data_IF_790167473377
#
_entry.id   IF_790167473377
#
_cell.length_a   1.000
_cell.length_b   1.000
_cell.length_c   1.000
_cell.angle_alpha   90.00
_cell.angle_beta   90.00
_cell.angle_gamma   90.00
#
_symmetry.space_group_name_H-M   'P 1'
#
loop_
_entity.id
_entity.type
_entity.pdbx_description
1 polymer ?
#
# COMPACT_ATOMS: atom_id res chain seq x y z
N UNK A 1 2.46 38.00 26.63
CA UNK A 1 2.39 37.10 25.31
C UNK A 1 2.64 36.05 25.46
N UNK A 2 1.52 35.22 25.11
CA UNK A 2 1.27 33.52 25.03
C UNK A 2 1.66 32.99 23.44
N UNK A 3 3.07 32.61 22.96
CA UNK A 3 3.14 31.96 22.50
C UNK A 3 2.45 30.79 21.26
N UNK A 4 1.68 31.18 20.38
CA UNK A 4 0.85 30.14 19.57
C UNK A 4 2.01 29.37 19.28
N UNK A 5 1.99 27.78 19.87
CA UNK A 5 2.21 27.09 19.33
C UNK A 5 2.23 26.41 18.02
N UNK A 6 2.34 26.16 17.10
CA UNK A 6 1.78 25.57 15.95
C UNK A 6 2.13 24.17 16.08
N UNK A 7 0.55 23.76 16.28
CA UNK A 7 0.43 22.27 16.27
C UNK A 7 0.84 21.27 14.64
N UNK A 8 1.86 20.61 14.50
CA UNK A 8 1.98 19.88 13.22
C UNK A 8 0.55 18.97 12.89
N UNK A 9 -0.62 19.61 13.12
CA UNK A 9 -1.95 18.48 12.51
C UNK A 9 -1.71 18.74 11.05
N UNK A 10 -0.81 18.24 10.47
CA UNK A 10 -0.25 18.09 8.84
C UNK A 10 0.81 17.20 8.73
N UNK A 11 0.36 15.86 9.34
CA UNK A 11 0.78 14.43 8.88
C UNK A 11 -0.45 14.86 7.31
N UNK A 12 -0.23 15.31 6.21
CA UNK A 12 -0.70 14.85 5.15
C UNK A 12 -0.74 13.28 4.91
N UNK A 13 -2.30 13.50 4.94
CA UNK A 13 -2.13 12.13 4.26
C UNK A 13 -2.21 12.45 2.85
N UNK A 14 -0.75 12.41 2.42
CA UNK A 14 -0.37 12.00 0.93
C UNK A 14 -1.32 11.31 0.41
N UNK A 15 -2.33 11.16 -0.27
CA UNK A 15 -3.22 11.15 -0.93
C UNK A 15 -2.40 9.61 -2.21
N UNK A 16 -1.14 9.19 -1.80
CA UNK A 16 -0.14 8.03 -2.26
C UNK A 16 -1.52 7.58 -3.08
N UNK A 17 -1.53 7.21 -3.93
CA UNK A 17 -1.95 6.45 -5.47
C UNK A 17 -1.88 4.84 -4.59
N UNK A 18 -3.57 4.61 -3.88
CA UNK A 18 -4.05 3.99 -3.05
C UNK A 18 -3.69 2.65 -3.74
N UNK A 19 -2.46 2.42 -2.63
CA UNK A 19 -1.58 1.52 -2.95
C UNK A 19 -2.43 -0.06 -2.32
N UNK A 20 -2.81 -0.86 -3.95
CA UNK A 20 -3.57 -2.44 -3.30
C UNK A 20 -2.72 -3.28 -2.73
N UNK A 21 -1.33 -3.22 -2.48
CA UNK A 21 -0.81 -4.01 -1.66
C UNK A 21 -0.09 -3.20 -0.97
N UNK A 22 0.84 -3.72 0.13
CA UNK A 22 1.18 -3.19 1.07
C UNK A 22 2.66 -3.98 1.83
N UNK A 23 3.58 -4.31 2.12
CA UNK A 23 4.68 -4.82 3.33
C UNK A 23 4.30 -4.19 4.46
N UNK A 24 4.16 -5.19 5.73
CA UNK A 24 4.03 -4.69 6.71
C UNK A 24 4.55 -6.21 7.83
N UNK A 25 5.03 -5.87 8.86
CA UNK A 25 5.63 -6.83 9.68
C UNK A 25 4.54 -7.05 11.07
N UNK A 26 4.29 -8.17 11.56
CA UNK A 26 3.67 -9.11 12.24
C UNK A 26 4.38 -8.51 13.48
N UNK A 27 4.14 -8.55 15.08
CA UNK A 27 4.40 -8.47 15.99
C UNK A 27 6.22 -9.53 16.56
N UNK A 28 5.86 -10.80 15.47
CA UNK A 28 6.90 -11.64 15.60
C UNK A 28 8.09 -11.27 15.03
N UNK A 29 7.73 -9.65 14.18
CA UNK A 29 9.06 -9.82 13.34
C UNK A 29 8.73 -10.32 12.20
N UNK A 30 8.03 -11.17 11.44
CA UNK A 30 7.68 -11.92 10.33
C UNK A 30 7.26 -10.33 9.71
N UNK A 31 7.63 -10.72 7.83
CA UNK A 31 6.86 -9.92 6.90
C UNK A 31 5.91 -10.24 6.84
N UNK A 32 4.94 -9.46 6.31
CA UNK A 32 3.88 -10.06 5.32
C UNK A 32 3.21 -9.17 4.62
N UNK A 33 3.26 -9.38 2.97
CA UNK A 33 2.01 -8.78 1.84
C UNK A 33 1.02 -8.65 2.49
N UNK A 34 0.45 -7.31 2.87
CA UNK A 34 -0.98 -7.05 2.85
C UNK A 34 -1.53 -6.94 1.54
N UNK A 35 -3.08 -7.32 1.05
CA UNK A 35 -3.47 -6.96 0.28
C UNK A 35 -4.73 -6.17 0.51
N UNK A 36 -5.27 -4.71 0.11
CA UNK A 36 -6.60 -4.05 0.15
C UNK A 36 -7.45 -5.09 -0.20
N UNK A 37 -8.72 -5.05 0.16
CA UNK A 37 -10.17 -5.92 0.07
C UNK A 37 -10.91 -5.35 0.16
N UNK A 38 -10.77 -3.78 0.29
CA UNK A 38 -11.75 -3.01 -0.06
C UNK A 38 -11.74 -1.75 0.85
N UNK A 39 -12.42 -0.83 1.53
CA UNK A 39 -12.56 0.59 1.64
C UNK A 39 -11.48 0.68 3.09
N UNK A 40 -11.87 -0.39 3.31
CA UNK A 40 -11.19 -0.26 4.66
C UNK A 40 -10.56 -1.66 5.45
N UNK A 41 -10.36 -2.64 4.52
CA UNK A 41 -9.72 -4.01 4.84
C UNK A 41 -8.81 -4.51 4.42
N UNK A 42 -7.97 -4.58 5.07
CA UNK A 42 -6.70 -5.51 4.31
C UNK A 42 -6.47 -7.29 5.05
N UNK A 43 -6.19 -8.04 3.67
CA UNK A 43 -5.74 -9.18 4.18
C UNK A 43 -4.57 -9.66 4.28
N UNK A 44 -3.84 -10.49 4.88
CA UNK A 44 -2.41 -10.86 4.58
C UNK A 44 -2.63 -11.61 2.91
N UNK A 45 -1.83 -11.56 2.57
CA UNK A 45 -1.29 -12.24 1.03
C UNK A 45 -0.42 -13.87 1.56
N UNK A 46 0.45 -13.19 1.80
CA UNK A 46 2.04 -13.77 1.94
C UNK A 46 3.02 -13.32 2.88
N UNK A 47 3.42 -14.68 3.49
CA UNK A 47 4.31 -14.37 4.40
C UNK A 47 6.02 -14.09 3.95
N UNK A 48 6.83 -13.35 4.08
CA UNK A 48 7.80 -12.93 3.71
C UNK A 48 8.94 -13.41 4.74
N UNK A 49 10.08 -13.79 4.43
CA UNK A 49 11.37 -14.13 5.39
C UNK A 49 11.75 -12.39 5.72
N UNK A 50 12.50 -11.49 4.86
CA UNK A 50 12.99 -10.51 4.19
C UNK A 50 12.05 -9.71 3.92
N UNK A 51 12.45 -8.52 4.65
CA UNK A 51 11.81 -7.08 4.25
C UNK A 51 11.40 -6.64 3.03
N UNK A 52 12.69 -6.88 2.66
CA UNK A 52 13.32 -6.29 1.07
C UNK A 52 12.34 -7.69 -0.29
N UNK A 53 12.25 -8.57 0.14
CA UNK A 53 11.41 -9.36 -0.73
C UNK A 53 9.67 -9.40 -0.22
N UNK A 54 9.37 -8.47 0.89
CA UNK A 54 7.56 -8.39 0.80
C UNK A 54 7.22 -7.06 0.32
N UNK A 55 8.68 -5.65 0.52
CA UNK A 55 8.34 -4.67 -0.37
C UNK A 55 8.20 -4.62 -2.06
N UNK A 56 9.51 -5.57 -2.88
CA UNK A 56 9.46 -6.32 -3.73
C UNK A 56 8.09 -6.39 -4.40
N UNK A 57 8.07 -7.36 -3.59
CA UNK A 57 6.54 -8.08 -3.98
C UNK A 57 5.14 -7.02 -3.65
N UNK A 58 5.63 -6.89 -3.05
CA UNK A 58 3.86 -5.64 -2.83
C UNK A 58 4.31 -4.48 -3.68
N UNK A 59 5.73 -3.62 -4.12
CA UNK A 59 5.81 -3.08 -5.27
C UNK A 59 5.33 -3.67 -6.95
N UNK A 60 5.63 -4.98 -7.08
CA UNK A 60 5.73 -5.43 -8.23
C UNK A 60 3.90 -5.57 -8.24
N UNK A 61 3.50 -6.09 -7.62
CA UNK A 61 1.73 -6.28 -7.62
C UNK A 61 1.04 -5.20 -7.43
N UNK A 62 1.20 -4.22 -7.32
CA UNK A 62 0.70 -2.18 -6.92
C UNK A 62 1.29 -2.27 -8.60
N UNK A 63 2.32 -2.12 -9.31
CA UNK A 63 2.43 -1.88 -10.60
C UNK A 63 1.60 -2.30 -11.65
N UNK A 64 1.46 -4.08 -11.34
CA UNK A 64 1.05 -5.24 -11.82
C UNK A 64 -0.89 -4.61 -11.92
N UNK A 65 -1.49 -4.25 -10.74
CA UNK A 65 -2.99 -3.76 -10.99
C UNK A 65 -2.87 -2.87 -11.09
N UNK A 66 -1.92 -1.98 -11.21
CA UNK A 66 -2.20 -0.40 -12.03
C UNK A 66 -2.36 -0.54 -13.81
N UNK A 67 -1.72 -1.19 -14.08
CA UNK A 67 -1.34 -1.78 -15.54
C UNK A 67 -2.46 -2.64 -15.96
N UNK A 68 -3.31 -3.31 -15.19
CA UNK A 68 -4.47 -4.01 -15.46
C UNK A 68 -5.96 -3.41 -15.65
N UNK A 69 -6.00 -1.80 -14.55
CA UNK A 69 -7.10 -1.34 -15.13
C UNK A 69 -7.06 -0.27 -15.82
N UNK A 70 -5.60 -0.07 -16.53
CA UNK A 70 -5.71 0.55 -17.78
C UNK A 70 -5.83 -0.37 -19.57
N UNK A 71 -6.33 -1.43 -19.15
CA UNK A 71 -5.96 -2.47 -20.33
C UNK A 71 -7.57 -2.99 -20.85
N UNK A 72 -8.97 -2.20 -20.61
CA UNK A 72 -10.01 -2.99 -20.80
C UNK A 72 -10.57 -1.69 -21.84
N UNK A 73 -9.81 -1.18 -22.82
CA UNK A 73 -10.14 -0.18 -23.84
C UNK A 73 -9.50 -0.72 -25.58
N UNK A 74 -9.75 -1.87 -25.86
CA UNK A 74 -9.50 -2.18 -27.31
C UNK A 74 -9.17 -3.20 -27.51
N UNK A 75 -10.42 -4.27 -28.32
CA UNK A 75 -10.93 -3.95 -29.82
C UNK A 75 -11.64 -4.72 -29.82
N UNK A 76 -13.12 -3.99 -30.17
CA UNK A 76 -14.09 -4.38 -30.99
C UNK A 76 -14.43 -2.97 -31.99
N UNK A 77 -14.32 -4.12 -33.24
CA UNK A 77 -14.77 -3.80 -34.53
C UNK A 77 -14.05 -3.92 -35.54
#
# INVERSE_FOLDING_TARGET
MQEFHPNPRGSGQEIEPKSLFRADTDQHGDWYVWRRLGQNGWATMRRCDDRGAAEHMAQSLNTESITTRGGDRAFGG
#
